data_IF_710185614719
#
_entry.id   IF_710185614719
#
_cell.length_a   1.000
_cell.length_b   1.000
_cell.length_c   1.000
_cell.angle_alpha   90.00
_cell.angle_beta   90.00
_cell.angle_gamma   90.00
#
_symmetry.space_group_name_H-M   'P 1'
#
loop_
_entity.id
_entity.type
_entity.pdbx_description
1 polymer ?
#
# COMPACT_ATOMS: atom_id res chain seq x y z
N UNK A 1 4.72 35.00 -4.35
CA UNK A 1 4.26 34.53 -5.58
C UNK A 1 4.99 33.51 -6.34
N UNK A 2 6.12 34.26 -6.48
CA UNK A 2 6.66 33.96 -7.81
C UNK A 2 7.56 32.29 -7.15
N UNK A 3 8.32 32.21 -6.06
CA UNK A 3 8.93 30.85 -5.51
C UNK A 3 7.66 30.09 -5.11
N UNK A 4 6.75 29.80 -4.67
CA UNK A 4 5.57 29.02 -4.74
C UNK A 4 5.49 28.34 -5.85
N UNK A 5 5.36 29.26 -6.75
CA UNK A 5 4.58 28.68 -8.50
C UNK A 5 5.89 28.19 -9.03
N UNK A 6 6.79 28.09 -8.69
CA UNK A 6 8.34 27.59 -9.31
C UNK A 6 8.54 26.39 -8.67
N UNK A 7 8.68 26.72 -7.56
CA UNK A 7 8.55 25.17 -6.78
C UNK A 7 7.63 23.84 -6.97
N UNK A 8 6.27 24.55 -6.92
CA UNK A 8 5.34 23.51 -7.52
C UNK A 8 5.34 23.20 -9.11
N UNK A 9 6.09 23.81 -10.12
CA UNK A 9 6.49 23.81 -11.11
C UNK A 9 7.42 22.74 -11.16
N UNK A 10 8.51 22.93 -10.21
CA UNK A 10 9.35 22.01 -10.42
C UNK A 10 9.16 20.59 -9.60
N UNK A 11 8.12 20.38 -8.85
CA UNK A 11 7.38 19.26 -8.46
C UNK A 11 6.71 18.31 -9.37
N UNK A 12 6.15 19.18 -10.78
CA UNK A 12 5.63 19.02 -11.63
C UNK A 12 6.35 18.62 -13.06
N UNK A 13 7.61 19.25 -13.04
CA UNK A 13 8.23 18.88 -13.96
C UNK A 13 8.61 17.66 -14.52
N UNK A 14 9.37 17.21 -15.67
CA UNK A 14 9.69 15.93 -16.45
C UNK A 14 10.73 15.16 -15.94
N UNK A 15 11.51 15.87 -14.86
CA UNK A 15 12.79 15.44 -14.61
C UNK A 15 12.30 14.17 -13.36
N UNK A 16 13.72 13.62 -13.41
CA UNK A 16 13.57 12.27 -12.59
C UNK A 16 13.43 12.53 -10.85
N UNK A 17 12.79 11.57 -10.43
CA UNK A 17 11.93 11.81 -9.15
C UNK A 17 12.83 12.75 -8.06
N UNK A 18 13.71 12.33 -7.95
CA UNK A 18 14.98 12.57 -7.28
C UNK A 18 15.36 14.50 -7.06
N UNK A 19 15.87 14.41 -9.14
CA UNK A 19 15.94 15.98 -9.23
C UNK A 19 15.07 16.61 -9.36
N UNK A 20 13.90 16.45 -9.24
CA UNK A 20 12.83 17.40 -9.08
C UNK A 20 12.47 17.70 -7.81
N UNK A 21 12.91 17.12 -7.20
CA UNK A 21 12.79 17.74 -5.23
C UNK A 21 13.57 18.18 -5.14
N UNK A 22 14.84 17.70 -5.33
CA UNK A 22 16.08 18.48 -5.10
C UNK A 22 15.97 20.26 -5.96
N UNK A 23 15.95 20.51 -6.79
CA UNK A 23 15.40 21.76 -7.32
C UNK A 23 14.70 22.25 -6.65
N UNK A 24 13.49 21.80 -5.81
CA UNK A 24 12.31 21.96 -5.15
C UNK A 24 12.72 22.71 -4.26
N UNK A 25 14.30 21.89 -3.36
CA UNK A 25 14.37 22.17 -2.27
C UNK A 25 15.40 23.19 -2.23
N UNK A 26 16.34 23.48 -3.19
CA UNK A 26 17.34 24.11 -3.62
C UNK A 26 16.53 25.97 -3.93
N UNK A 27 15.76 25.59 -4.22
CA UNK A 27 14.72 27.25 -4.48
C UNK A 27 14.03 27.99 -3.62
N UNK A 28 14.16 26.75 -2.59
CA UNK A 28 13.08 26.63 -0.78
C UNK A 28 14.37 27.21 -0.30
N UNK A 29 15.41 26.79 -0.59
CA UNK A 29 16.71 27.26 0.66
C UNK A 29 17.56 28.71 -0.06
N UNK A 30 16.63 29.10 -0.99
CA UNK A 30 17.26 30.29 -1.98
C UNK A 30 16.53 31.21 -1.17
N UNK A 31 14.69 31.04 -1.48
CA UNK A 31 13.84 31.83 -0.73
C UNK A 31 13.95 32.64 0.79
N UNK A 32 14.58 30.83 1.61
CA UNK A 32 14.71 31.29 3.11
C UNK A 32 16.53 32.59 3.16
N UNK A 33 17.30 32.13 2.54
CA UNK A 33 18.58 33.09 2.39
C UNK A 33 17.60 34.01 1.82
N UNK A 34 17.06 34.44 0.84
CA UNK A 34 16.86 36.00 0.59
C UNK A 34 16.11 36.49 1.45
N UNK A 35 15.34 35.84 2.13
CA UNK A 35 14.01 36.78 3.53
C UNK A 35 14.99 36.66 4.70
N UNK A 36 16.21 36.04 4.98
CA UNK A 36 16.95 36.30 6.47
C UNK A 36 17.74 37.38 5.80
N UNK A 37 18.40 37.28 5.05
CA UNK A 37 19.23 38.53 4.36
C UNK A 37 18.21 40.35 4.06
N UNK A 38 17.19 39.98 3.59
CA UNK A 38 16.49 41.15 3.57
C UNK A 38 15.91 42.26 4.82
N UNK A 39 16.82 43.60 4.88
CA UNK A 39 16.45 44.40 5.68
C UNK A 39 15.03 45.16 5.73
N UNK A 40 14.33 45.16 4.58
CA UNK A 40 13.18 46.05 4.43
C UNK A 40 12.13 45.29 4.49
N UNK A 41 11.46 45.59 4.93
CA UNK A 41 10.11 44.94 5.79
C UNK A 41 9.07 44.63 4.78
N UNK A 42 8.90 45.59 4.11
CA UNK A 42 8.00 45.49 3.23
C UNK A 42 7.93 44.05 2.01
N UNK A 43 9.13 44.27 1.66
CA UNK A 43 10.07 42.86 0.70
C UNK A 43 10.02 41.91 2.06
N UNK A 44 10.37 41.76 3.23
CA UNK A 44 10.55 40.91 4.18
C UNK A 44 9.50 40.17 4.08
N UNK A 45 8.35 40.61 4.26
CA UNK A 45 6.83 40.29 4.39
C UNK A 45 6.11 39.49 3.20
N UNK A 46 6.69 40.16 1.93
CA UNK A 46 6.33 39.39 0.60
C UNK A 46 7.29 38.23 0.66
N UNK A 47 8.59 37.94 1.12
CA UNK A 47 9.50 36.55 0.88
C UNK A 47 9.54 35.69 2.53
N UNK A 48 8.47 35.61 2.97
CA UNK A 48 8.47 35.33 4.20
C UNK A 48 7.92 33.58 3.47
N UNK A 49 8.94 32.85 4.37
CA UNK A 49 8.67 30.74 4.29
C UNK A 49 7.26 30.95 4.62
N UNK A 50 6.52 29.83 4.06
CA UNK A 50 5.17 29.74 4.67
C UNK A 50 5.06 27.76 4.90
N UNK A 51 4.12 27.23 5.17
CA UNK A 51 3.33 26.06 5.46
C UNK A 51 3.18 25.70 3.50
N UNK A 52 2.66 26.24 2.47
CA UNK A 52 2.76 25.39 1.27
C UNK A 52 3.79 25.45 0.77
N UNK A 53 4.78 25.90 1.09
CA UNK A 53 5.82 26.40 0.18
C UNK A 53 6.59 25.02 0.63
N UNK A 54 6.86 24.64 2.24
CA UNK A 54 7.46 23.24 2.34
C UNK A 54 6.85 22.13 2.70
N UNK A 55 5.59 22.15 2.17
CA UNK A 55 4.60 21.11 2.41
C UNK A 55 4.93 20.49 0.74
N UNK A 56 5.00 21.44 -0.33
CA UNK A 56 5.23 21.30 -1.74
C UNK A 56 6.34 20.76 -1.97
N UNK A 57 7.58 21.08 -1.05
CA UNK A 57 8.91 20.36 -1.51
C UNK A 57 8.94 19.07 -0.45
N UNK A 58 8.33 19.22 0.64
CA UNK A 58 7.93 17.67 1.56
C UNK A 58 7.49 16.27 0.75
N UNK A 59 6.39 17.06 -0.10
CA UNK A 59 5.40 16.11 -1.03
C UNK A 59 6.54 15.87 -2.17
N UNK A 60 6.90 16.40 -2.71
CA UNK A 60 7.89 16.28 -4.09
C UNK A 60 9.03 15.19 -3.66
N UNK A 61 9.61 15.04 -2.37
CA UNK A 61 10.74 14.22 -1.44
C UNK A 61 9.89 12.95 -1.47
N UNK A 62 8.47 13.32 -0.77
CA UNK A 62 7.55 12.02 -0.93
C UNK A 62 7.26 11.06 -2.27
N UNK A 63 7.20 11.80 -3.27
CA UNK A 63 6.84 11.48 -4.47
C UNK A 63 8.25 11.20 -5.18
N UNK A 64 9.44 11.75 -4.71
CA UNK A 64 10.65 11.09 -5.52
C UNK A 64 11.09 9.54 -6.08
N UNK A 65 10.67 8.70 -5.13
CA UNK A 65 11.17 7.62 -4.86
C UNK A 65 12.94 7.37 -4.19
N UNK A 66 13.62 8.64 -4.13
CA UNK A 66 14.61 8.89 -3.66
C UNK A 66 15.08 8.32 -2.69
N UNK A 67 16.04 7.10 -2.21
CA UNK A 67 17.13 7.08 -1.10
C UNK A 67 17.26 8.13 0.14
N UNK A 68 16.79 9.45 -0.30
CA UNK A 68 17.12 10.29 0.61
C UNK A 68 15.58 10.54 1.12
N UNK A 69 14.94 10.72 0.13
CA UNK A 69 13.76 11.56 0.47
C UNK A 69 13.33 11.54 1.50
N UNK A 70 12.81 10.31 3.21
CA UNK A 70 12.97 10.45 4.11
C UNK A 70 13.19 11.24 4.84
N UNK A 71 14.86 11.34 5.16
CA UNK A 71 15.90 12.44 5.46
C UNK A 71 15.51 13.68 4.98
N UNK A 72 15.59 13.95 4.01
CA UNK A 72 15.34 14.79 3.54
C UNK A 72 13.66 15.89 4.17
N UNK A 73 12.90 15.15 3.85
CA UNK A 73 11.59 15.68 4.21
C UNK A 73 11.82 15.75 6.12
N UNK A 74 12.39 14.59 6.67
CA UNK A 74 12.27 15.14 8.14
C UNK A 74 13.06 16.34 8.49
N UNK A 75 14.36 16.24 7.64
CA UNK A 75 14.98 17.81 7.38
C UNK A 75 14.41 18.79 7.49
N UNK A 76 13.56 18.92 6.79
CA UNK A 76 12.68 20.39 6.09
C UNK A 76 11.41 20.49 7.10
N UNK A 77 11.16 19.40 8.03
CA UNK A 77 9.62 19.30 8.85
C UNK A 77 10.07 20.04 10.15
N UNK A 78 11.42 19.60 10.49
CA UNK A 78 12.54 20.49 11.53
C UNK A 78 13.08 21.40 11.45
N UNK A 79 13.17 22.45 10.22
CA UNK A 79 13.00 23.19 9.98
C UNK A 79 12.01 24.39 9.95
N UNK A 80 10.59 23.50 9.67
CA UNK A 80 9.59 24.17 9.52
C UNK A 80 9.02 24.57 11.01
N UNK A 81 9.50 23.83 12.02
CA UNK A 81 9.30 23.30 14.04
C UNK A 81 10.10 25.01 14.48
N UNK A 82 11.73 24.89 13.49
CA UNK A 82 12.44 26.01 14.30
C UNK A 82 12.25 27.01 14.01
N UNK A 83 11.53 27.49 12.76
CA UNK A 83 11.20 28.89 12.12
C UNK A 83 10.28 29.07 12.75
N UNK A 84 8.80 28.22 13.12
CA UNK A 84 7.72 28.18 13.59
C UNK A 84 7.51 28.95 15.04
N UNK A 85 9.22 28.21 15.78
CA UNK A 85 9.43 28.63 17.19
C UNK A 85 10.00 29.94 17.44
N UNK A 86 10.87 30.68 16.38
CA UNK A 86 11.83 31.54 16.73
C UNK A 86 10.63 33.04 16.80
N UNK A 87 9.62 32.74 16.38
CA UNK A 87 8.70 33.91 15.70
C UNK A 87 7.80 34.06 17.21
N UNK A 88 7.83 33.95 18.41
CA UNK A 88 6.93 33.64 19.70
C UNK A 88 7.26 35.32 20.34
N UNK A 89 7.33 36.10 19.78
CA UNK A 89 7.57 37.85 19.89
C UNK A 89 6.27 37.89 20.35
N UNK A 90 5.20 38.84 20.33
CA UNK A 90 3.73 39.26 20.86
C UNK A 90 3.58 40.47 19.41
N UNK A 91 3.84 40.04 18.34
CA UNK A 91 3.70 40.78 17.42
C UNK A 91 2.47 40.40 16.52
N UNK A 92 1.69 40.69 15.40
CA UNK A 92 0.56 40.30 14.94
C UNK A 92 0.94 40.17 13.36
N UNK A 93 2.50 39.32 13.61
CA UNK A 93 3.27 39.29 12.13
C UNK A 93 3.70 37.69 12.67
N UNK A 94 3.10 36.61 12.87
CA UNK A 94 3.80 35.30 12.94
C UNK A 94 3.89 34.43 11.73
N UNK A 95 5.05 33.54 11.55
CA UNK A 95 5.20 32.91 11.09
C UNK A 95 4.56 31.59 10.63
N UNK A 96 3.64 32.14 9.51
CA UNK A 96 2.67 30.91 9.03
C UNK A 96 3.52 29.70 8.36
N UNK A 97 4.21 29.09 8.82
CA UNK A 97 5.27 28.08 8.66
C UNK A 97 5.13 27.31 9.63
N UNK A 98 4.44 26.83 10.54
CA UNK A 98 4.15 25.96 11.61
C UNK A 98 3.72 24.77 10.63
N UNK A 99 4.06 23.59 11.15
CA UNK A 99 4.09 22.12 10.22
C UNK A 99 2.25 21.99 10.80
N UNK A 100 1.81 21.39 9.16
CA UNK A 100 0.28 20.38 9.79
C UNK A 100 0.22 19.30 9.40
N UNK A 101 -1.14 18.63 9.35
CA UNK A 101 -1.13 17.49 9.22
C UNK A 101 -0.44 16.87 7.92
N UNK A 102 -0.32 17.83 6.66
CA UNK A 102 0.07 17.59 5.81
C UNK A 102 1.84 17.25 5.69
N UNK A 103 2.33 18.24 6.27
CA UNK A 103 3.58 18.49 6.40
C UNK A 103 3.94 16.53 7.27
N UNK A 104 3.80 16.44 8.27
CA UNK A 104 3.67 15.08 8.90
C UNK A 104 2.64 14.10 7.58
N UNK A 105 2.41 14.09 7.48
CA UNK A 105 2.05 12.85 6.42
C UNK A 105 2.81 13.18 5.34
N UNK A 106 3.01 13.79 4.68
CA UNK A 106 4.24 13.89 3.41
C UNK A 106 5.90 13.21 4.19
N UNK A 107 5.91 13.49 5.19
CA UNK A 107 7.11 13.03 5.98
C UNK A 107 7.26 11.79 5.81
N UNK A 108 6.06 11.28 6.79
CA UNK A 108 6.04 9.94 6.89
C UNK A 108 6.09 9.09 5.59
N UNK A 109 5.18 9.58 4.70
CA UNK A 109 4.87 9.24 2.99
C UNK A 109 6.48 8.81 2.25
N UNK A 110 7.13 10.05 2.29
CA UNK A 110 8.88 10.21 2.08
C UNK A 110 9.45 9.09 2.71
N UNK A 111 9.45 8.77 4.05
CA UNK A 111 10.53 7.82 4.44
C UNK A 111 9.59 6.03 3.85
N UNK A 112 8.11 5.97 3.79
CA UNK A 112 7.77 4.60 3.20
C UNK A 112 7.90 4.88 1.87
N UNK A 113 8.15 5.58 0.98
CA UNK A 113 8.70 5.57 -0.32
C UNK A 113 10.43 5.29 -0.82
N UNK A 114 10.89 5.74 0.37
CA UNK A 114 12.61 5.83 -0.21
C UNK A 114 12.86 4.89 -0.47
N UNK A 115 12.45 3.81 0.19
CA UNK A 115 13.22 2.10 -0.20
C UNK A 115 13.97 2.00 0.76
N UNK A 116 14.43 2.74 1.94
CA UNK A 116 15.41 2.32 3.18
C UNK A 116 14.95 1.30 3.89
N UNK A 117 15.69 1.00 4.72
CA UNK A 117 16.27 -0.37 5.63
C UNK A 117 15.03 0.07 6.72
N UNK A 118 15.13 1.01 7.30
CA UNK A 118 14.65 1.50 8.51
C UNK A 118 13.40 2.44 8.24
N UNK A 119 13.09 2.43 7.07
CA UNK A 119 12.06 3.17 6.46
C UNK A 119 10.64 3.39 7.65
N UNK A 120 10.46 1.90 7.68
CA UNK A 120 9.15 1.95 8.27
C UNK A 120 9.15 2.59 10.20
N UNK A 121 10.28 1.92 10.72
CA UNK A 121 10.65 2.63 11.60
C UNK A 121 11.05 4.23 12.19
N UNK A 122 11.24 4.48 10.83
CA UNK A 122 11.39 6.60 11.09
C UNK A 122 10.17 6.89 10.71
N UNK A 123 9.61 6.28 10.01
CA UNK A 123 8.03 6.75 9.78
C UNK A 123 7.38 6.66 11.04
N UNK A 124 7.30 5.73 11.84
CA UNK A 124 6.54 5.49 12.57
C UNK A 124 7.25 6.45 14.04
N UNK A 125 8.69 6.90 13.90
CA UNK A 125 8.89 7.46 15.00
C UNK A 125 8.66 8.99 14.40
N UNK A 126 8.29 9.43 13.29
CA UNK A 126 7.43 11.12 13.00
C UNK A 126 5.78 10.65 13.68
N UNK A 127 5.51 9.64 13.98
CA UNK A 127 4.24 9.61 13.83
C UNK A 127 4.25 9.49 15.40
N UNK A 128 5.11 9.65 16.19
CA UNK A 128 5.39 9.25 17.24
C UNK A 128 5.84 10.80 17.88
N UNK A 129 6.33 11.81 17.42
CA UNK A 129 6.75 12.98 17.44
C UNK A 129 5.49 13.77 16.91
N UNK A 130 4.57 13.80 16.27
CA UNK A 130 3.15 14.14 15.78
C UNK A 130 2.26 14.28 17.19
N UNK A 131 2.17 12.53 17.80
CA UNK A 131 1.40 12.90 19.21
C UNK A 131 1.88 13.32 20.33
N UNK A 132 3.53 13.30 20.60
CA UNK A 132 3.96 14.09 21.88
C UNK A 132 3.93 15.13 21.49
N UNK A 133 3.83 16.21 20.69
CA UNK A 133 3.23 17.30 20.04
C UNK A 133 2.39 17.66 20.93
N UNK A 134 1.00 17.08 20.78
CA UNK A 134 -0.47 17.35 21.16
C UNK A 134 -1.19 18.64 20.41
N UNK A 135 -0.12 19.11 19.38
CA UNK A 135 -0.88 19.77 18.77
C UNK A 135 -1.58 20.06 17.59
N UNK A 136 -0.82 18.86 17.04
CA UNK A 136 -1.59 17.88 15.55
C UNK A 136 -1.71 17.01 15.94
N UNK A 137 -2.99 16.30 16.20
CA UNK A 137 -3.76 14.95 16.68
C UNK A 137 -3.01 14.12 15.49
N UNK A 138 -3.04 12.84 15.33
CA UNK A 138 -2.50 12.02 14.24
C UNK A 138 -4.19 11.61 13.62
N UNK A 139 -4.22 11.05 12.41
CA UNK A 139 -5.76 10.73 11.78
C UNK A 139 -5.01 9.63 11.24
N UNK A 140 -6.41 9.23 10.61
CA UNK A 140 -6.60 8.02 9.30
C UNK A 140 -5.22 7.78 8.37
N UNK A 141 -4.90 9.08 7.63
CA UNK A 141 -4.20 9.30 6.91
C UNK A 141 -2.60 9.04 7.15
N UNK A 142 -2.00 9.49 8.36
CA UNK A 142 -1.03 9.76 9.18
C UNK A 142 -0.51 8.43 9.51
N UNK A 143 -1.91 7.12 10.29
CA UNK A 143 -1.35 5.62 10.69
C UNK A 143 -1.31 5.07 9.21
N UNK A 144 -1.93 5.58 8.13
CA UNK A 144 -2.04 4.78 6.80
C UNK A 144 -0.72 4.88 6.07
N UNK A 145 0.18 5.99 6.46
CA UNK A 145 1.73 6.36 6.42
C UNK A 145 2.27 5.79 6.81
N UNK A 146 2.37 5.45 8.27
CA UNK A 146 3.28 3.99 8.88
C UNK A 146 2.44 2.80 8.30
N UNK A 147 1.17 2.09 8.29
CA UNK A 147 0.97 1.16 7.89
C UNK A 147 1.93 0.72 6.39
N UNK A 148 1.80 1.33 5.51
CA UNK A 148 2.16 1.86 4.07
C UNK A 148 3.66 1.14 4.46
N UNK A 149 4.70 2.09 4.78
CA UNK A 149 5.88 1.67 5.62
C UNK A 149 6.00 0.38 5.72
N UNK A 150 5.37 -0.38 6.85
CA UNK A 150 5.39 -1.64 7.73
C UNK A 150 5.17 -2.63 6.34
N UNK A 151 4.28 -2.19 5.81
CA UNK A 151 3.79 -3.08 4.44
C UNK A 151 5.11 -3.34 3.53
N UNK A 152 6.38 -2.62 3.27
CA UNK A 152 6.86 -2.63 2.65
C UNK A 152 8.05 -3.17 2.97
N UNK A 153 7.69 -3.16 4.23
CA UNK A 153 9.46 -3.14 5.44
C UNK A 153 9.88 -4.23 5.40
N UNK A 154 11.18 -5.26 5.29
CA UNK A 154 12.04 -6.38 5.48
C UNK A 154 12.22 -6.89 6.45
N UNK A 155 12.41 -5.94 7.73
CA UNK A 155 12.41 -5.96 9.34
C UNK A 155 11.89 -7.04 9.92
N UNK A 156 12.06 -7.92 10.63
CA UNK A 156 11.61 -9.30 11.42
C UNK A 156 10.84 -8.26 12.76
N UNK A 157 9.42 -8.71 12.44
CA UNK A 157 8.45 -8.25 12.98
C UNK A 157 7.58 -7.23 12.73
N UNK A 158 7.95 -7.19 11.10
CA UNK A 158 7.23 -6.02 10.45
C UNK A 158 5.41 -5.94 10.61
N UNK A 159 5.35 -7.52 10.18
CA UNK A 159 4.28 -8.19 9.90
C UNK A 159 3.33 -8.10 11.01
N UNK A 160 3.64 -8.20 12.23
CA UNK A 160 3.50 -7.89 14.19
C UNK A 160 3.26 -6.43 14.15
N UNK A 161 4.09 -5.74 13.92
CA UNK A 161 3.67 -4.50 14.14
C UNK A 161 2.86 -3.71 13.14
N UNK A 162 2.80 -4.01 12.12
CA UNK A 162 2.15 -3.59 11.23
C UNK A 162 -0.09 -4.12 11.38
N UNK A 163 0.26 -5.23 12.07
CA UNK A 163 -0.91 -5.78 12.68
C UNK A 163 -1.40 -4.62 14.07
N UNK A 164 -0.29 -4.28 14.94
CA UNK A 164 -0.82 -3.51 16.29
C UNK A 164 -0.97 -2.30 16.29
N UNK A 165 -0.36 -1.75 14.93
CA UNK A 165 -1.33 -0.43 14.93
C UNK A 165 -2.56 -0.30 14.07
N UNK A 166 -2.73 -1.35 13.15
CA UNK A 166 -4.47 -1.74 12.61
C UNK A 166 -5.15 -1.90 14.09
N UNK A 167 -5.00 -2.93 14.68
CA UNK A 167 -5.92 -2.74 16.08
C UNK A 167 -6.12 -1.72 17.13
N UNK A 168 -5.15 -1.05 16.70
CA UNK A 168 -4.87 0.53 17.76
C UNK A 168 -6.27 1.52 17.05
N UNK A 169 -6.03 1.37 15.91
CA UNK A 169 -6.76 2.22 14.85
C UNK A 169 -8.50 1.52 14.97
N UNK A 170 -8.03 0.32 15.21
CA UNK A 170 -10.25 -0.11 15.47
C UNK A 170 -10.16 0.34 17.16
N UNK A 171 -9.33 0.51 18.03
CA UNK A 171 -9.95 0.41 19.29
C UNK A 171 -9.76 1.85 19.32
N UNK A 172 -9.11 3.04 18.71
CA UNK A 172 -9.14 4.16 18.71
C UNK A 172 -10.92 4.61 17.99
N UNK A 173 -10.75 3.89 16.83
CA UNK A 173 -12.45 4.79 16.05
C UNK A 173 -13.33 4.63 17.07
N UNK A 174 -13.31 4.02 18.16
CA UNK A 174 -14.58 3.87 19.11
C UNK A 174 -14.99 5.10 19.96
N UNK A 175 -13.71 5.79 19.77
CA UNK A 175 -13.26 7.18 21.09
C UNK A 175 -12.98 8.40 20.27
N UNK A 176 -11.97 7.92 19.25
CA UNK A 176 -11.92 9.31 18.59
C UNK A 176 -11.98 8.90 16.45
N UNK A 177 -12.85 9.98 15.91
CA UNK A 177 -13.55 9.96 14.80
C UNK A 177 -12.12 10.14 13.80
N UNK A 178 -11.32 10.72 14.10
CA UNK A 178 -10.44 11.14 13.66
C UNK A 178 -9.36 10.12 12.90
N UNK A 179 -9.40 8.91 13.64
CA UNK A 179 -8.68 7.78 13.64
C UNK A 179 -9.83 6.62 13.44
N UNK A 180 -9.64 6.28 11.98
CA UNK A 180 -10.45 4.97 11.44
C UNK A 180 -9.61 4.17 10.52
N UNK A 181 -9.78 3.20 10.89
CA UNK A 181 -9.35 2.11 10.11
C UNK A 181 -10.03 2.04 8.29
N UNK A 182 -9.52 2.21 7.41
CA UNK A 182 -9.77 1.70 5.94
C UNK A 182 -9.52 0.26 5.39
N UNK A 183 -10.57 0.06 4.30
CA UNK A 183 -9.84 -0.91 3.47
C UNK A 183 -8.39 -0.94 3.18
N UNK A 184 -7.76 -0.31 2.84
CA UNK A 184 -6.45 0.42 2.68
C UNK A 184 -5.63 0.13 3.70
N UNK A 185 -6.01 1.08 5.51
CA UNK A 185 -5.11 0.11 6.50
C UNK A 185 -5.14 -1.66 6.61
N UNK A 186 -6.62 -2.32 6.31
CA UNK A 186 -6.14 -3.46 6.27
C UNK A 186 -5.90 -4.44 5.06
N UNK A 187 -5.71 -3.63 3.80
CA UNK A 187 -5.22 -4.26 2.96
C UNK A 187 -3.56 -3.98 2.91
N UNK A 188 -2.86 -2.95 3.81
CA UNK A 188 -1.51 -2.94 3.72
C UNK A 188 -0.75 -3.99 5.06
N UNK A 189 -1.87 -4.42 6.20
CA UNK A 189 -1.38 -5.42 6.70
C UNK A 189 -1.24 -6.69 5.97
N UNK A 190 -2.67 -7.05 5.44
CA UNK A 190 -2.54 -8.06 4.91
C UNK A 190 -1.37 -8.59 3.85
N UNK A 191 -1.03 -7.50 2.90
CA UNK A 191 0.15 -7.49 2.34
C UNK A 191 1.46 -7.75 3.18
N UNK A 192 1.48 -6.90 4.09
CA UNK A 192 2.70 -7.13 5.30
C UNK A 192 3.08 -8.12 5.71
N UNK A 193 1.93 -9.42 5.63
CA UNK A 193 1.62 -10.83 6.48
C UNK A 193 1.56 -11.62 5.22
N UNK A 194 1.21 -11.64 4.37
CA UNK A 194 1.45 -12.24 2.65
C UNK A 194 3.39 -12.47 2.62
N UNK A 195 3.98 -11.54 2.82
CA UNK A 195 5.14 -11.58 2.47
C UNK A 195 5.94 -11.56 3.65
N UNK A 196 5.26 -11.66 4.59
CA UNK A 196 6.02 -12.31 5.87
C UNK A 196 6.50 -13.54 6.13
N UNK A 197 7.62 -13.98 6.81
CA UNK A 197 8.19 -15.35 6.84
C UNK A 197 8.11 -16.48 8.16
N UNK A 198 6.87 -15.83 8.37
CA UNK A 198 5.89 -16.16 9.97
C UNK A 198 4.83 -17.48 9.39
N UNK A 199 5.19 -18.63 10.57
CA UNK A 199 4.35 -19.56 10.39
C UNK A 199 2.86 -19.12 10.58
N UNK A 200 1.74 -19.79 10.24
CA UNK A 200 0.12 -19.54 10.18
C UNK A 200 0.21 -18.59 9.59
N UNK A 201 0.84 -17.60 8.46
CA UNK A 201 0.43 -16.69 8.11
C UNK A 201 -1.23 -16.74 7.24
N UNK A 202 -1.11 -17.84 6.76
CA UNK A 202 -2.17 -18.14 6.29
C UNK A 202 -3.97 -17.86 7.13
N UNK A 203 -3.99 -18.68 7.93
CA UNK A 203 -4.65 -18.43 9.33
C UNK A 203 -4.70 -16.73 9.95
N UNK A 204 -3.92 -15.96 10.02
CA UNK A 204 -3.65 -14.85 10.43
C UNK A 204 -4.26 -14.02 9.66
N UNK A 205 -3.81 -13.74 8.01
CA UNK A 205 -4.48 -13.19 7.21
C UNK A 205 -5.81 -13.42 7.06
N UNK A 206 -6.54 -14.49 7.09
CA UNK A 206 -8.02 -15.04 6.78
C UNK A 206 -8.84 -13.98 7.68
N UNK A 207 -7.59 -14.06 9.59
CA UNK A 207 -8.41 -13.64 10.85
C UNK A 207 -8.73 -11.35 10.78
N UNK A 208 -7.44 -11.35 9.62
CA UNK A 208 -7.39 -9.89 9.32
C UNK A 208 -8.55 -9.53 8.33
N UNK A 209 -9.12 -10.47 7.47
CA UNK A 209 -10.20 -10.12 6.32
C UNK A 209 -11.30 -10.49 6.90
N UNK A 210 -11.85 -11.44 7.92
CA UNK A 210 -12.86 -11.68 8.92
C UNK A 210 -12.85 -10.46 9.62
N UNK A 211 -11.77 -9.54 9.81
CA UNK A 211 -12.45 -8.81 10.77
C UNK A 211 -12.41 -7.41 10.48
N UNK A 212 -12.13 -7.25 8.86
CA UNK A 212 -12.21 -6.17 8.23
C UNK A 212 -14.12 -6.27 7.73
N UNK A 213 -14.53 -7.83 7.47
CA UNK A 213 -15.91 -7.70 7.26
C UNK A 213 -17.02 -7.82 8.29
N UNK A 214 -16.08 -8.34 9.63
CA UNK A 214 -17.01 -7.82 10.89
C UNK A 214 -17.23 -6.44 11.07
N UNK A 215 -16.08 -5.78 11.00
CA UNK A 215 -16.12 -3.80 11.21
C UNK A 215 -17.29 -3.46 9.95
N UNK A 216 -16.99 -3.69 8.72
CA UNK A 216 -17.78 -3.24 8.16
C UNK A 216 -19.26 -3.75 7.96
N UNK A 217 -19.42 -5.22 8.26
CA UNK A 217 -21.08 -5.70 8.89
C UNK A 217 -21.63 -4.32 9.59
N UNK A 218 -20.73 -4.21 11.21
CA UNK A 218 -21.25 -3.27 12.60
C UNK A 218 -21.91 -1.98 11.80
N UNK A 219 -21.07 -1.38 10.51
CA UNK A 219 -21.64 -0.35 9.48
C UNK A 219 -22.94 -0.30 9.55
N UNK A 220 -23.92 -1.64 8.94
CA UNK A 220 -24.45 -2.22 8.72
C UNK A 220 -24.68 -2.01 6.90
N UNK A 221 -23.37 -2.06 6.87
CA UNK A 221 -23.10 -2.34 4.98
C UNK A 221 -22.55 -0.98 4.39
N UNK A 222 -22.77 0.05 4.93
CA UNK A 222 -22.40 1.51 4.54
C UNK A 222 -21.45 2.65 4.38
N UNK A 223 -20.18 1.99 5.54
CA UNK A 223 -19.17 2.55 5.18
C UNK A 223 -18.33 2.11 4.00
N UNK A 224 -18.55 3.29 3.02
CA UNK A 224 -17.67 2.30 1.63
C UNK A 224 -15.82 2.76 2.29
N UNK A 225 -15.60 3.34 3.08
CA UNK A 225 -14.00 3.15 3.38
C UNK A 225 -14.14 1.91 4.06
N UNK A 226 -14.75 0.86 4.36
CA UNK A 226 -14.85 -0.12 5.23
C UNK A 226 -14.84 -1.40 4.18
N UNK A 227 -15.45 -1.01 2.62
CA UNK A 227 -15.91 -2.28 2.18
C UNK A 227 -15.19 -3.13 1.61
N UNK A 228 -14.69 -4.57 2.15
CA UNK A 228 -14.24 -5.50 1.42
C UNK A 228 -14.11 -5.68 0.16
N UNK A 229 -12.98 -5.62 -0.26
CA UNK A 229 -12.80 -6.05 -2.10
C UNK A 229 -11.46 -7.27 -2.53
N UNK A 230 -11.46 -7.20 -3.97
CA UNK A 230 -10.99 -7.97 -4.26
C UNK A 230 -9.34 -8.46 -3.54
N UNK A 231 -8.85 -7.00 -3.51
CA UNK A 231 -7.37 -6.97 -3.53
C UNK A 231 -7.23 -7.97 -1.40
N UNK A 232 -8.35 -7.51 -1.10
CA UNK A 232 -8.20 -7.70 0.82
C UNK A 232 -8.38 -9.68 0.47
N UNK A 233 -9.29 -10.09 -0.62
CA UNK A 233 -9.00 -11.73 -0.91
C UNK A 233 -8.26 -12.15 -1.60
N UNK A 234 -7.37 -11.45 -2.03
CA UNK A 234 -6.41 -11.86 -3.28
C UNK A 234 -5.13 -11.83 -2.09
N UNK A 235 -5.02 -10.95 -1.33
CA UNK A 235 -4.00 -10.96 0.06
C UNK A 235 -4.42 -12.24 0.42
N UNK A 236 -4.94 -12.97 1.22
CA UNK A 236 -5.30 -13.79 1.73
C UNK A 236 -4.82 -15.15 0.90
N UNK A 237 -5.17 -15.12 -0.51
CA UNK A 237 -4.99 -16.17 -1.29
C UNK A 237 -3.15 -16.30 -1.47
N UNK A 238 -2.94 -14.94 -1.93
CA UNK A 238 -1.25 -14.85 -2.28
C UNK A 238 -0.73 -15.14 -0.86
N UNK A 239 -0.93 -15.18 0.11
CA UNK A 239 -0.23 -15.75 1.66
C UNK A 239 -0.49 -17.04 1.69
N UNK A 240 -1.39 -17.85 1.58
CA UNK A 240 -1.71 -19.25 1.52
C UNK A 240 -0.84 -19.67 0.27
N UNK A 241 -0.36 -18.77 -0.86
CA UNK A 241 0.49 -19.53 -1.99
C UNK A 241 2.14 -19.25 -1.56
N UNK A 242 2.20 -18.59 -0.55
CA UNK A 242 3.67 -18.37 0.15
C UNK A 242 3.57 -19.23 1.12
N UNK A 243 2.58 -20.17 1.53
CA UNK A 243 3.07 -20.76 2.82
C UNK A 243 3.66 -22.32 2.40
N UNK A 244 4.42 -22.15 1.05
CA UNK A 244 4.90 -23.58 0.88
C UNK A 244 6.04 -24.32 1.16
N UNK A 245 6.80 -23.07 1.95
CA UNK A 245 7.93 -23.16 2.68
C UNK A 245 7.64 -24.35 3.88
N UNK A 246 6.92 -24.40 4.60
CA UNK A 246 6.07 -24.94 6.25
C UNK A 246 6.15 -26.11 5.54
N UNK A 247 6.07 -26.79 6.90
CA UNK A 247 5.71 -28.43 6.99
C UNK A 247 4.33 -28.68 6.20
N UNK A 248 3.94 -30.29 6.38
CA UNK A 248 2.88 -30.89 5.53
C UNK A 248 1.29 -30.01 6.19
N UNK A 249 1.14 -29.61 7.45
CA UNK A 249 0.08 -29.56 8.11
C UNK A 249 0.04 -27.98 7.73
N UNK A 250 1.03 -27.15 7.87
CA UNK A 250 0.77 -26.09 7.34
C UNK A 250 0.28 -25.88 6.10
N UNK A 251 0.84 -26.41 5.18
CA UNK A 251 0.41 -26.78 3.59
C UNK A 251 -1.01 -27.36 3.23
N UNK A 252 -1.75 -27.82 4.30
CA UNK A 252 -3.14 -28.38 4.17
C UNK A 252 -3.62 -27.36 4.51
N UNK A 253 -3.58 -26.64 5.81
CA UNK A 253 -3.93 -24.94 6.32
C UNK A 253 -4.41 -24.16 5.52
N UNK A 254 -2.78 -23.98 4.55
CA UNK A 254 -3.18 -22.80 3.88
C UNK A 254 -3.91 -23.16 2.68
N UNK A 255 -4.03 -24.42 2.01
CA UNK A 255 -5.34 -24.71 0.85
C UNK A 255 -6.49 -24.69 1.65
N UNK A 256 -6.62 -25.27 2.62
CA UNK A 256 -8.11 -25.02 3.05
C UNK A 256 -8.44 -23.60 3.48
N UNK A 257 -7.63 -22.69 4.20
CA UNK A 257 -8.01 -21.49 4.05
C UNK A 257 -8.08 -20.60 2.79
N UNK A 258 -7.31 -21.02 1.76
CA UNK A 258 -7.27 -20.36 0.23
C UNK A 258 -8.97 -21.19 -0.49
N UNK A 259 -9.32 -22.10 -0.05
CA UNK A 259 -10.46 -22.91 -0.80
C UNK A 259 -11.40 -22.20 0.06
N UNK A 260 -11.64 -21.55 1.35
CA UNK A 260 -12.41 -21.40 2.17
C UNK A 260 -12.48 -19.47 1.33
N UNK A 261 -11.44 -18.82 1.26
CA UNK A 261 -11.18 -17.91 1.23
C UNK A 261 -11.96 -17.31 -0.49
N UNK A 262 -12.19 -18.45 -1.66
CA UNK A 262 -12.78 -18.39 -2.58
C UNK A 262 -14.02 -18.28 -2.28
N UNK A 263 -14.70 -18.78 -1.76
CA UNK A 263 -16.08 -19.75 -1.56
C UNK A 263 -16.80 -18.29 -1.16
N UNK A 264 -16.18 -17.65 -0.10
CA UNK A 264 -16.52 -16.82 0.83
C UNK A 264 -16.93 -15.19 -0.02
N UNK A 265 -15.62 -15.10 -0.80
CA UNK A 265 -15.53 -14.14 -1.98
C UNK A 265 -16.48 -14.28 -3.04
N UNK A 266 -16.53 -15.74 -3.47
CA UNK A 266 -17.80 -16.08 -4.43
C UNK A 266 -19.39 -15.79 -4.15
N UNK A 267 -19.70 -16.12 -2.65
CA UNK A 267 -20.60 -15.54 -1.94
C UNK A 267 -20.61 -14.18 -1.23
N UNK A 268 -20.16 -13.43 -1.34
CA UNK A 268 -20.08 -12.21 -1.08
C UNK A 268 -20.34 -11.02 -1.89
N UNK A 269 -21.47 -10.00 -0.88
CA UNK A 269 -21.81 -9.05 -2.25
C UNK A 269 -20.87 -7.78 -2.84
N UNK A 270 -19.50 -7.88 -2.78
CA UNK A 270 -18.75 -6.73 -2.79
C UNK A 270 -17.77 -7.17 -3.61
N UNK A 271 -17.76 -8.42 -3.83
CA UNK A 271 -16.31 -9.04 -4.60
C UNK A 271 -16.71 -10.37 -5.26
N UNK A 272 -15.75 -10.73 -6.70
CA UNK A 272 -16.32 -11.39 -7.67
C UNK A 272 -15.06 -11.96 -7.72
N UNK A 273 -14.31 -13.22 -8.01
CA UNK A 273 -13.02 -13.76 -8.75
C UNK A 273 -12.57 -12.67 -10.08
N UNK A 274 -11.72 -12.27 -9.71
CA UNK A 274 -10.72 -12.00 -10.98
C UNK A 274 -9.32 -13.07 -11.38
N UNK A 275 -8.89 -12.38 -12.81
CA UNK A 275 -8.07 -13.17 -12.92
C UNK A 275 -6.70 -13.23 -11.88
N UNK A 276 -6.54 -11.70 -10.94
CA UNK A 276 -6.00 -12.56 -9.84
C UNK A 276 -6.11 -13.29 -9.27
N UNK A 277 -7.14 -13.36 -8.45
CA UNK A 277 -8.11 -14.61 -7.85
C UNK A 277 -7.47 -16.12 -8.60
N UNK A 278 -7.71 -15.87 -9.48
CA UNK A 278 -7.10 -17.57 -10.33
C UNK A 278 -6.30 -17.59 -10.65
N UNK A 279 -5.42 -16.94 -10.46
CA UNK A 279 -4.26 -16.91 -10.73
C UNK A 279 -3.71 -17.53 -9.39
N UNK A 280 -3.89 -16.63 -8.45
CA UNK A 280 -3.51 -16.88 -7.06
C UNK A 280 -3.77 -18.33 -6.43
N UNK A 281 -5.09 -18.76 -6.95
CA UNK A 281 -5.89 -20.12 -6.44
C UNK A 281 -5.00 -21.34 -7.20
N UNK A 282 -4.79 -21.16 -8.59
CA UNK A 282 -4.13 -22.11 -9.20
C UNK A 282 -2.27 -21.93 -8.86
N UNK A 283 -2.28 -20.81 -8.07
CA UNK A 283 -0.91 -20.99 -7.77
C UNK A 283 -0.81 -21.53 -6.36
N UNK A 284 -1.76 -21.62 -5.51
CA UNK A 284 -1.62 -22.22 -4.21
C UNK A 284 -2.12 -23.56 -4.87
N UNK A 285 -2.56 -24.35 -5.76
CA UNK A 285 -2.61 -25.75 -6.29
C UNK A 285 -0.93 -26.41 -6.23
N UNK A 286 -0.26 -25.29 -7.08
CA UNK A 286 0.61 -25.39 -7.53
C UNK A 286 2.12 -25.95 -6.49
N UNK A 287 1.97 -24.89 -5.52
CA UNK A 287 2.78 -24.33 -4.70
C UNK A 287 2.28 -25.51 -3.48
N UNK A 288 0.83 -25.96 -2.94
CA UNK A 288 0.57 -26.60 -1.49
C UNK A 288 0.40 -28.34 -1.85
N UNK A 289 0.35 -28.73 -3.54
CA UNK A 289 0.21 -29.64 -3.41
C UNK A 289 1.09 -30.44 -4.29
N UNK A 290 0.99 -31.94 -3.72
CA UNK A 290 2.05 -32.50 -4.71
C UNK A 290 1.25 -32.77 -6.53
N UNK A 291 2.61 -32.82 -6.93
CA UNK A 291 1.42 -33.49 -8.49
C UNK A 291 1.05 -35.02 -8.53
N UNK A 292 -0.51 -34.86 -9.14
CA UNK A 292 -1.21 -35.88 -8.53
C UNK A 292 -2.58 -35.61 -9.36
N UNK A 293 -3.33 -36.71 -9.47
CA UNK A 293 -4.87 -36.89 -10.28
C UNK A 293 -5.99 -35.83 -9.61
N UNK A 294 -5.89 -35.69 -7.97
CA UNK A 294 -6.40 -34.40 -7.34
C UNK A 294 -6.29 -32.90 -7.59
N UNK A 295 -4.87 -32.69 -7.86
CA UNK A 295 -4.21 -31.95 -8.15
C UNK A 295 -4.93 -31.13 -9.37
N UNK A 296 -4.35 -32.09 -10.35
CA UNK A 296 -4.85 -32.07 -11.94
C UNK A 296 -5.83 -31.57 -11.96
N UNK A 297 -7.01 -32.25 -11.69
CA UNK A 297 -8.07 -32.39 -11.94
C UNK A 297 -9.08 -30.73 -11.33
N UNK A 298 -8.54 -30.65 -9.99
CA UNK A 298 -8.77 -29.26 -9.69
C UNK A 298 -8.44 -28.09 -10.35
N UNK A 299 -7.15 -28.08 -10.87
CA UNK A 299 -6.61 -27.02 -11.68
C UNK A 299 -7.35 -26.64 -12.87
N UNK A 300 -7.56 -27.71 -13.79
CA UNK A 300 -8.72 -28.05 -14.91
C UNK A 300 -10.14 -27.93 -14.39
N UNK A 301 -10.76 -27.97 -13.48
CA UNK A 301 -11.67 -27.19 -12.86
C UNK A 301 -11.64 -25.38 -12.99
N UNK A 302 -10.42 -24.49 -11.77
CA UNK A 302 -10.15 -24.26 -11.58
C UNK A 302 -10.14 -23.11 -13.23
N UNK A 303 -9.58 -23.48 -13.52
CA UNK A 303 -9.09 -22.96 -15.25
C UNK A 303 -10.18 -22.75 -15.68
N UNK A 304 -11.00 -23.97 -16.14
CA UNK A 304 -12.70 -24.01 -16.79
C UNK A 304 -13.46 -22.37 -16.27
N UNK A 305 -13.76 -22.85 -14.75
CA UNK A 305 -14.32 -21.80 -14.04
C UNK A 305 -13.81 -20.26 -14.48
N UNK A 306 -12.33 -20.04 -14.96
CA UNK A 306 -11.91 -19.06 -14.98
C UNK A 306 -12.28 -18.17 -16.26
N UNK A 307 -12.01 -19.10 -17.31
CA UNK A 307 -12.39 -18.95 -18.74
C UNK A 307 -13.86 -18.53 -18.57
N UNK A 308 -14.56 -19.40 -18.14
CA UNK A 308 -16.57 -19.45 -18.17
C UNK A 308 -16.79 -17.64 -17.85
N UNK A 309 -15.87 -17.55 -16.56
CA UNK A 309 -15.85 -16.29 -15.90
C UNK A 309 -15.67 -15.01 -16.90
N UNK A 310 -14.69 -15.66 -17.77
CA UNK A 310 -13.66 -14.22 -19.04
C UNK A 310 -13.18 -13.16 -18.28
N UNK A 311 -11.86 -14.82 -16.86
CA UNK A 311 -10.85 -13.63 -16.44
C UNK A 311 -9.86 -14.61 -17.08
N UNK A 312 -9.31 -15.25 -17.81
CA UNK A 312 -8.07 -15.59 -18.35
C UNK A 312 -7.05 -14.75 -18.67
N UNK A 313 -5.97 -14.33 -17.68
CA UNK A 313 -5.28 -13.59 -18.12
C UNK A 313 -3.69 -14.38 -18.35
N UNK A 314 -2.65 -13.55 -18.55
CA UNK A 314 -1.31 -14.24 -18.68
C UNK A 314 -1.09 -14.82 -17.03
N UNK A 315 -1.40 -14.42 -16.09
CA UNK A 315 -1.09 -14.81 -14.49
C UNK A 315 -1.93 -16.29 -14.63
N UNK A 316 -2.82 -16.74 -14.98
CA UNK A 316 -3.84 -17.79 -15.16
C UNK A 316 -3.23 -18.85 -15.87
N UNK A 317 -2.59 -18.15 -16.65
CA UNK A 317 -1.81 -19.45 -17.99
C UNK A 317 -0.82 -19.93 -17.20
N UNK A 318 0.35 -19.07 -16.77
CA UNK A 318 1.57 -19.28 -16.36
C UNK A 318 1.36 -20.70 -15.19
N UNK A 319 0.27 -20.11 -14.41
CA UNK A 319 0.01 -20.52 -12.96
C UNK A 319 -0.79 -21.96 -13.28
N UNK A 320 -2.00 -21.94 -14.51
CA UNK A 320 -2.41 -23.10 -15.08
C UNK A 320 -1.51 -24.17 -15.25
N UNK A 321 -0.66 -24.08 -16.17
CA UNK A 321 0.55 -25.07 -16.78
C UNK A 321 1.82 -24.96 -15.49
N UNK A 322 2.03 -24.77 -14.79
CA UNK A 322 2.58 -24.81 -13.14
C UNK A 322 1.74 -26.39 -12.76
N UNK A 323 0.56 -25.76 -12.31
CA UNK A 323 -0.38 -26.57 -11.69
C UNK A 323 -1.00 -28.16 -12.21
N UNK A 324 -1.12 -27.88 -13.22
CA UNK A 324 -1.68 -29.01 -14.38
C UNK A 324 -1.12 -29.52 -16.05
N UNK A 325 -0.14 -30.73 -15.94
CA UNK A 325 0.26 -31.07 -16.67
C UNK A 325 -0.27 -31.13 -18.24
N UNK A 326 0.56 -30.18 -19.04
CA UNK A 326 0.21 -30.25 -20.32
C UNK A 326 -0.23 -30.77 -21.14
N UNK A 327 -0.29 -32.11 -21.22
CA UNK A 327 -0.99 -33.00 -21.78
C UNK A 327 -2.67 -33.00 -21.72
N UNK A 328 -2.84 -32.44 -20.09
CA UNK A 328 -4.59 -32.98 -19.46
C UNK A 328 -5.11 -31.79 -19.75
N UNK A 329 -4.15 -30.24 -19.90
CA UNK A 329 -4.40 -29.33 -19.95
C UNK A 329 -5.03 -28.87 -21.24
N UNK A 330 -4.43 -29.34 -22.32
CA UNK A 330 -4.38 -29.32 -23.92
C UNK A 330 -5.80 -30.20 -24.24
N UNK A 331 -5.85 -31.30 -23.64
CA UNK A 331 -7.19 -32.00 -23.53
C UNK A 331 -8.93 -31.63 -22.93
N UNK A 332 -8.35 -29.93 -22.01
CA UNK A 332 -9.37 -29.33 -21.51
C UNK A 332 -9.66 -28.66 -22.23
N UNK A 333 -8.83 -27.30 -22.77
CA UNK A 333 -9.07 -26.59 -23.98
C UNK A 333 -9.82 -26.83 -25.05
N UNK A 334 -9.14 -28.73 -25.73
CA UNK A 334 -9.43 -28.50 -27.04
C UNK A 334 -11.20 -28.87 -26.80
N UNK A 335 -11.63 -29.63 -25.44
CA UNK A 335 -13.21 -29.79 -25.67
C UNK A 335 -13.88 -28.61 -25.06
N UNK A 336 -13.55 -27.34 -24.57
CA UNK A 336 -13.82 -26.40 -24.36
C UNK A 336 -14.64 -25.28 -25.47
N UNK A 337 -14.03 -25.86 -26.81
CA UNK A 337 -14.42 -25.00 -28.21
C UNK A 337 -15.47 -25.39 -28.57
N UNK A 338 -16.68 -26.04 -27.85
CA UNK A 338 -17.45 -26.41 -29.15
C UNK A 338 -18.70 -25.19 -29.05
N UNK A 339 -18.57 -24.13 -28.09
CA UNK A 339 -19.76 -23.32 -28.46
C UNK A 339 -19.38 -21.85 -28.17
N UNK A 340 -19.30 -21.24 -29.53
CA UNK A 340 -19.50 -19.84 -29.72
C UNK A 340 -18.28 -19.32 -30.28
N UNK A 341 -18.44 -19.02 -31.48
CA UNK A 341 -17.92 -18.20 -32.33
C UNK A 341 -16.36 -18.18 -33.42
N UNK A 342 -16.83 -18.64 -34.16
CA UNK A 342 -14.96 -19.00 -34.88
C UNK A 342 -13.89 -17.81 -34.68
N UNK A 343 -13.01 -18.09 -34.30
CA UNK A 343 -12.00 -16.99 -34.84
C UNK A 343 -10.49 -17.81 -35.10
N UNK A 344 -10.01 -19.02 -36.17
CA UNK A 344 -9.16 -19.84 -36.33
C UNK A 344 -7.94 -18.97 -36.48
N UNK A 345 -6.54 -19.87 -35.53
CA UNK A 345 -5.66 -18.99 -35.04
C UNK A 345 -5.07 -20.39 -36.17
N UNK A 346 -4.71 -20.11 -37.32
CA UNK A 346 -3.67 -20.42 -38.42
C UNK A 346 -2.15 -20.74 -37.49
N UNK A 347 -1.86 -21.91 -37.66
CA UNK A 347 -0.55 -22.32 -37.26
C UNK A 347 -0.02 -22.37 -38.52
N UNK A 348 1.32 -21.13 -38.21
CA UNK A 348 2.40 -21.29 -39.60
C UNK A 348 2.92 -22.36 -39.19
N UNK A 349 3.04 -23.44 -40.26
CA UNK A 349 4.20 -24.18 -40.10
C UNK A 349 5.24 -23.45 -41.02
N UNK A 350 6.89 -23.06 -40.53
CA UNK A 350 7.58 -22.68 -41.52
C UNK A 350 8.26 -24.35 -41.96
N UNK A 351 8.87 -24.25 -43.23
CA UNK A 351 10.15 -25.24 -43.52
C UNK A 351 11.01 -25.46 -42.91
#
# INVERSE_FOLDING_TARGET
SSFATVIAGWARSGLPGGAKAEKAEETLERLIEIFEETEDEGRKKELRPNTVIFNAVIDAWGKSRDPRAGMKAEALLVRMQEMAADDDDDDDESMDCAPDEFSYNSCMNSHANSGHRNAARLAEGVLKRMQDSGSIPPNTISYNSVLNAWSKSKLPGAAERAEQILLYMIDAAQSNSNVKPTVYSFSSVLNSRAKSREPGKARRTQAILHMLREVYEKTGGVDEDLKPNNYCFNGVLNACAFSADFDDDERKDALEVAVQTLNEMQNSPYANPDSVTYGNMLKCLANLMPPGVTRTRMGIRLFETCRDDGQVGEMVLNEALRAVPVKAFDDSILKGGGGGGGGAIRRRRGR
#
